data_IF_290946558041
#
_entry.id   IF_290946558041
#
_cell.length_a   1.000
_cell.length_b   1.000
_cell.length_c   1.000
_cell.angle_alpha   90.00
_cell.angle_beta   90.00
_cell.angle_gamma   90.00
#
_symmetry.space_group_name_H-M   'P 1'
#
loop_
_entity.id
_entity.type
_entity.pdbx_description
1 polymer ?
#
# COMPACT_ATOMS: atom_id res chain seq x y z
N UNK A 1 22.88 -16.51 7.33
CA UNK A 1 21.93 -17.03 8.50
C UNK A 1 21.68 -15.78 9.08
N UNK A 2 22.70 -14.86 8.91
CA UNK A 2 22.58 -13.97 10.34
C UNK A 2 21.27 -12.37 9.63
N UNK A 3 21.44 -12.44 8.68
CA UNK A 3 20.14 -11.33 8.28
C UNK A 3 18.64 -11.48 8.35
N UNK A 4 18.34 -12.48 8.40
CA UNK A 4 16.79 -12.79 9.09
C UNK A 4 16.92 -12.96 9.95
N UNK A 5 17.75 -13.47 11.08
CA UNK A 5 17.92 -12.99 12.72
C UNK A 5 17.35 -11.45 12.74
N UNK A 6 18.26 -10.80 12.33
CA UNK A 6 18.23 -9.42 12.64
C UNK A 6 17.02 -8.69 11.49
N UNK A 7 16.36 -8.99 11.22
CA UNK A 7 14.93 -8.60 10.29
C UNK A 7 14.15 -8.65 11.51
N UNK A 8 13.70 -9.87 11.74
CA UNK A 8 13.14 -10.64 12.73
C UNK A 8 13.08 -9.64 14.17
N UNK A 9 13.80 -9.57 14.93
CA UNK A 9 14.10 -8.55 16.12
C UNK A 9 13.75 -7.47 15.73
N UNK A 10 14.03 -6.52 14.30
CA UNK A 10 13.95 -5.47 14.20
C UNK A 10 12.40 -5.23 14.17
N UNK A 11 11.49 -6.51 13.59
CA UNK A 11 10.05 -6.35 13.40
C UNK A 11 9.54 -6.19 14.48
N UNK A 12 10.00 -6.92 15.68
CA UNK A 12 9.20 -6.60 16.93
C UNK A 12 9.45 -5.40 17.85
N UNK A 13 10.69 -5.11 17.88
CA UNK A 13 10.09 -3.83 18.27
C UNK A 13 9.88 -2.70 17.76
N UNK A 14 9.47 -2.60 16.05
CA UNK A 14 8.45 -1.72 15.55
C UNK A 14 7.07 -2.24 15.84
N UNK A 15 6.87 -3.46 15.98
CA UNK A 15 5.72 -3.55 16.00
C UNK A 15 5.27 -2.86 17.71
N UNK A 16 5.89 -3.21 18.38
CA UNK A 16 6.08 -2.71 20.52
C UNK A 16 6.06 -1.58 20.13
N UNK A 17 6.74 -0.57 19.70
CA UNK A 17 6.64 0.96 19.19
C UNK A 17 5.55 1.17 18.41
N UNK A 18 5.36 0.48 17.53
CA UNK A 18 3.42 0.59 17.26
C UNK A 18 2.42 0.44 18.06
N UNK A 19 2.56 -0.84 18.48
CA UNK A 19 1.72 -0.42 20.06
C UNK A 19 1.42 0.74 20.62
N UNK A 20 3.01 0.82 21.03
CA UNK A 20 2.77 2.15 22.05
C UNK A 20 2.09 3.53 21.14
N UNK A 21 2.28 3.48 20.20
CA UNK A 21 1.70 4.59 19.32
C UNK A 21 0.31 4.81 19.33
N UNK A 22 0.00 3.76 19.47
CA UNK A 22 -2.07 3.29 19.57
C UNK A 22 -2.56 3.72 20.71
N UNK A 23 -1.95 3.67 21.87
CA UNK A 23 -2.05 3.92 22.90
C UNK A 23 -2.07 5.56 23.04
N UNK A 24 -1.13 6.17 22.80
CA UNK A 24 -1.08 7.35 22.62
C UNK A 24 -1.76 8.11 22.23
N UNK A 25 -2.47 7.50 20.39
CA UNK A 25 -3.31 7.99 19.37
C UNK A 25 -4.64 7.67 19.58
N UNK A 26 -4.96 7.13 20.29
CA UNK A 26 -6.41 6.30 21.41
C UNK A 26 -7.62 7.12 21.24
N UNK A 27 -7.03 8.57 21.81
CA UNK A 27 -8.04 9.42 21.91
C UNK A 27 -8.80 10.19 20.23
N UNK A 28 -7.66 10.04 19.20
CA UNK A 28 -8.09 10.43 17.93
C UNK A 28 -8.66 9.42 16.90
N UNK A 29 -8.45 8.03 17.40
CA UNK A 29 -8.94 6.80 16.67
C UNK A 29 -10.51 6.74 17.27
N UNK A 30 -10.95 7.52 18.54
CA UNK A 30 -12.38 7.35 19.03
C UNK A 30 -13.14 7.16 17.86
N UNK A 31 -13.14 8.37 16.93
CA UNK A 31 -14.26 8.89 15.91
C UNK A 31 -14.25 7.75 14.46
N UNK A 32 -12.67 7.37 14.10
CA UNK A 32 -13.24 6.13 13.17
C UNK A 32 -13.50 5.01 13.75
N UNK A 33 -13.04 4.26 15.16
CA UNK A 33 -13.68 3.33 15.54
C UNK A 33 -14.95 3.09 15.60
N UNK A 34 -16.08 4.62 16.33
CA UNK A 34 -17.11 4.83 16.48
C UNK A 34 -18.08 4.05 14.98
N UNK A 35 -17.32 4.92 13.77
CA UNK A 35 -17.87 4.33 12.87
C UNK A 35 -17.68 2.95 12.12
N UNK A 36 -17.32 2.50 12.41
CA UNK A 36 -17.03 0.69 12.00
C UNK A 36 -16.09 0.69 10.88
N UNK A 37 -15.04 1.72 10.44
CA UNK A 37 -14.38 1.61 8.86
C UNK A 37 -13.87 0.80 9.31
N UNK A 38 -13.19 0.27 8.30
CA UNK A 38 -12.03 -0.74 8.68
C UNK A 38 -10.72 -0.15 7.57
N UNK A 39 -10.88 1.12 7.19
CA UNK A 39 -9.98 2.14 7.17
C UNK A 39 -9.60 3.46 8.24
N UNK A 40 -8.41 3.44 8.71
CA UNK A 40 -8.00 3.77 9.75
C UNK A 40 -6.95 5.44 9.20
N UNK A 41 -7.04 6.64 9.09
CA UNK A 41 -6.59 7.33 8.67
C UNK A 41 -5.64 8.16 9.74
N UNK A 42 -4.23 8.07 9.56
CA UNK A 42 -3.03 8.48 10.79
C UNK A 42 -2.39 9.40 10.57
N UNK A 43 -2.69 10.56 11.43
CA UNK A 43 -1.47 11.60 11.35
C UNK A 43 0.05 11.19 11.33
N UNK A 44 0.87 11.34 9.84
CA UNK A 44 2.17 11.12 9.70
C UNK A 44 2.84 12.08 11.21
N UNK A 45 2.43 13.51 11.25
CA UNK A 45 3.12 14.25 12.43
C UNK A 45 2.91 14.03 13.27
N UNK A 46 1.76 13.41 14.00
CA UNK A 46 1.87 13.04 15.79
C UNK A 46 2.64 11.89 15.47
N UNK A 47 2.72 11.03 14.59
CA UNK A 47 3.57 9.47 14.43
C UNK A 47 5.15 9.57 14.86
N UNK A 48 5.49 10.62 13.71
CA UNK A 48 6.75 11.37 14.00
C UNK A 48 6.97 12.21 15.53
N UNK A 49 6.11 12.77 16.16
CA UNK A 49 5.90 13.35 17.40
C UNK A 49 6.71 12.09 18.35
N UNK A 50 5.50 11.53 17.91
CA UNK A 50 6.13 9.91 19.33
C UNK A 50 7.30 9.20 19.10
N UNK A 51 7.46 8.62 17.64
CA UNK A 51 8.64 7.90 17.48
C UNK A 51 9.27 8.86 16.13
N UNK A 52 10.33 9.08 15.95
CA UNK A 52 11.03 9.52 14.48
C UNK A 52 11.48 8.38 14.03
N UNK A 53 12.00 7.74 14.56
CA UNK A 53 12.03 6.10 14.29
C UNK A 53 11.18 5.31 13.46
N UNK A 54 10.31 4.85 14.06
CA UNK A 54 8.99 4.92 13.38
C UNK A 54 8.54 5.22 12.24
N UNK A 55 8.72 6.57 12.00
CA UNK A 55 8.20 7.48 11.44
C UNK A 55 8.82 7.34 10.03
N UNK A 56 10.67 7.46 10.18
CA UNK A 56 11.48 7.39 9.20
C UNK A 56 11.35 6.02 8.47
N UNK A 57 11.60 4.63 9.12
CA UNK A 57 11.23 3.14 8.66
C UNK A 57 9.75 3.37 7.82
N UNK A 58 8.69 3.83 8.26
CA UNK A 58 7.96 3.72 7.24
C UNK A 58 7.74 4.67 5.93
N UNK A 59 8.69 5.55 6.28
CA UNK A 59 8.86 6.41 4.67
C UNK A 59 10.13 5.54 3.60
N UNK A 60 10.80 4.67 4.18
CA UNK A 60 12.07 4.02 3.57
C UNK A 60 11.48 2.45 3.13
N UNK A 61 10.63 2.26 3.91
CA UNK A 61 10.01 0.53 3.84
C UNK A 61 8.10 0.74 3.85
N UNK A 62 7.62 1.83 3.33
CA UNK A 62 6.04 1.59 3.48
C UNK A 62 5.49 0.69 3.48
N UNK A 63 5.31 -0.32 3.06
CA UNK A 63 4.25 -1.73 2.44
C UNK A 63 4.47 -2.83 3.78
N UNK A 64 5.92 -3.32 3.77
CA UNK A 64 6.16 -3.79 5.47
C UNK A 64 5.62 -2.89 6.89
N UNK A 65 6.33 -1.91 6.58
CA UNK A 65 5.72 -1.14 8.46
C UNK A 65 4.26 -0.56 8.22
N UNK A 66 4.01 0.03 7.18
CA UNK A 66 2.36 -0.23 6.98
C UNK A 66 1.80 -1.19 7.61
N UNK A 67 2.19 -2.41 7.53
CA UNK A 67 1.66 -4.13 7.75
C UNK A 67 1.47 -4.12 9.02
N UNK A 68 2.92 -3.58 9.46
CA UNK A 68 2.90 -3.88 11.24
C UNK A 68 2.62 -2.58 11.88
N UNK A 69 1.99 -1.22 11.37
CA UNK A 69 0.62 -0.83 12.24
C UNK A 69 -0.48 -1.59 12.24
N UNK A 70 -1.32 -1.85 10.89
CA UNK A 70 -2.30 -2.79 10.82
C UNK A 70 -2.26 -3.57 11.55
N UNK A 71 -1.03 -4.24 11.75
CA UNK A 71 -1.82 -5.69 12.64
C UNK A 71 -1.24 -5.15 14.37
N UNK A 72 -0.74 -4.22 14.59
CA UNK A 72 -0.67 -3.36 15.94
C UNK A 72 -1.98 -3.04 16.44
N UNK A 73 -2.70 -2.90 15.44
CA UNK A 73 -4.07 -2.29 15.95
C UNK A 73 -4.99 -3.68 15.96
N UNK A 74 -4.57 -4.78 15.04
CA UNK A 74 -5.56 -6.28 15.24
C UNK A 74 -5.23 -6.76 16.90
N UNK A 75 -4.11 -6.89 16.81
CA UNK A 75 -3.68 -7.56 18.15
C UNK A 75 -4.11 -7.04 19.59
N UNK A 76 -4.38 -5.40 18.83
CA UNK A 76 -4.93 -4.39 20.32
C UNK A 76 -6.56 -5.12 20.38
N UNK A 77 -7.14 -5.97 19.51
CA UNK A 77 -8.74 -5.98 19.17
C UNK A 77 -9.50 -4.95 19.04
N UNK A 78 -9.23 -3.83 18.44
CA UNK A 78 -9.35 -2.42 18.15
C UNK A 78 -10.60 -2.86 17.22
N UNK A 79 -9.46 -3.17 15.81
CA UNK A 79 -10.91 -3.39 14.76
C UNK A 79 -10.10 -4.79 14.02
N UNK A 80 -10.67 -5.28 13.19
CA UNK A 80 -10.19 -6.33 12.32
C UNK A 80 -9.91 -5.94 10.79
N UNK A 81 -9.08 -6.72 10.16
CA UNK A 81 -8.95 -6.07 8.72
C UNK A 81 -8.97 -4.64 8.54
N UNK A 82 -8.27 -3.88 9.00
CA UNK A 82 -7.80 -2.74 9.36
C UNK A 82 -6.97 -2.37 7.88
N UNK A 83 -6.92 -1.18 7.02
CA UNK A 83 -6.11 -0.69 6.53
C UNK A 83 -5.96 0.48 7.16
N UNK A 84 -4.64 1.27 7.45
CA UNK A 84 -3.68 2.36 7.61
C UNK A 84 -3.80 3.56 6.71
N UNK A 85 -4.23 4.46 6.73
CA UNK A 85 -3.45 5.90 5.63
C UNK A 85 -3.07 6.89 6.00
N UNK A 86 -1.92 7.00 5.68
CA UNK A 86 -0.84 8.35 6.54
C UNK A 86 -1.35 9.32 5.74
N UNK A 87 -1.70 10.58 6.50
CA UNK A 87 -2.01 11.91 6.12
C UNK A 87 -1.09 12.63 6.99
N UNK A 88 -1.02 13.97 5.95
CA UNK A 88 0.07 15.36 6.53
C UNK A 88 1.38 14.34 6.37
N UNK A 89 1.85 13.80 5.26
CA UNK A 89 3.18 13.42 5.34
C UNK A 89 3.99 14.73 5.13
N UNK A 90 5.34 14.67 5.26
CA UNK A 90 6.19 16.09 5.45
C UNK A 90 6.55 16.33 4.02
N UNK A 91 6.56 18.03 3.41
CA UNK A 91 6.86 18.61 2.52
C UNK A 91 8.12 17.47 1.59
N UNK A 92 9.16 17.26 2.50
CA UNK A 92 10.18 16.76 1.93
C UNK A 92 9.69 15.48 1.11
N UNK A 93 8.82 15.01 0.94
CA UNK A 93 8.10 13.37 0.07
C UNK A 93 7.56 13.91 -1.05
N UNK A 94 7.16 15.18 -0.95
CA UNK A 94 7.16 15.48 -2.06
C UNK A 94 7.32 15.76 -3.52
N UNK A 95 7.12 14.81 -4.16
CA UNK A 95 7.90 14.67 -5.63
C UNK A 95 6.75 15.10 -6.62
N UNK A 96 8.09 16.13 -8.13
CA UNK A 96 7.65 15.95 -9.10
C UNK A 96 7.34 15.06 -9.64
N UNK A 97 6.45 14.44 -10.64
CA UNK A 97 6.08 13.44 -11.47
C UNK A 97 7.49 13.47 -12.56
N UNK A 98 8.00 14.47 -12.84
CA UNK A 98 9.42 14.44 -13.79
C UNK A 98 10.05 14.03 -12.99
N UNK A 99 10.66 14.00 -11.50
CA UNK A 99 11.45 13.67 -10.79
C UNK A 99 12.06 12.54 -10.23
N UNK A 100 10.92 11.70 -10.28
CA UNK A 100 10.72 10.62 -9.65
C UNK A 100 11.98 9.62 -10.53
N UNK A 101 12.56 8.69 -10.15
CA UNK A 101 14.22 8.05 -9.99
C UNK A 101 13.91 7.10 -9.43
N UNK A 102 15.00 5.84 -9.78
CA UNK A 102 15.40 4.40 -9.75
C UNK A 102 15.81 4.93 -7.91
N UNK A 103 15.95 6.06 -7.22
CA UNK A 103 16.18 5.67 -5.66
C UNK A 103 14.62 5.97 -4.88
N UNK A 104 13.78 6.17 -6.00
CA UNK A 104 12.64 6.29 -4.78
C UNK A 104 11.41 5.12 -5.22
N UNK A 105 12.21 4.59 -5.41
CA UNK A 105 11.59 3.15 -5.72
C UNK A 105 11.19 2.16 -4.24
N UNK A 106 10.13 2.15 -3.78
CA UNK A 106 9.99 1.34 -2.17
C UNK A 106 9.90 2.50 -1.31
N UNK A 107 10.23 3.34 -1.73
CA UNK A 107 10.06 4.30 -0.76
C UNK A 107 8.59 5.29 -0.92
N UNK A 108 8.22 5.79 0.30
CA UNK A 108 6.87 6.52 0.34
C UNK A 108 6.81 7.61 -0.47
N UNK A 109 6.53 8.49 -0.98
CA UNK A 109 6.51 9.74 -1.65
C UNK A 109 5.22 10.03 -1.84
N UNK A 110 5.08 11.75 -2.11
CA UNK A 110 3.47 12.46 -2.25
C UNK A 110 3.86 13.17 -3.72
N UNK A 111 2.80 12.54 -4.48
CA UNK A 111 2.88 13.17 -5.89
C UNK A 111 1.64 13.71 -5.82
N UNK A 112 1.64 15.32 -6.80
CA UNK A 112 0.60 15.61 -6.89
C UNK A 112 0.24 16.31 -8.40
N UNK A 113 -1.11 16.03 -8.61
CA UNK A 113 -1.53 16.52 -10.18
C UNK A 113 -2.51 16.67 -10.24
N UNK A 114 -3.29 16.72 -11.45
CA UNK A 114 -4.64 16.72 -12.26
C UNK A 114 -4.94 14.74 -12.90
N UNK A 115 -6.22 14.65 -12.38
CA UNK A 115 -6.48 13.35 -13.03
C UNK A 115 -6.66 13.49 -14.12
N UNK A 116 -6.45 13.33 -15.40
CA UNK A 116 -6.48 13.32 -17.04
C UNK A 116 -7.04 12.01 -17.54
N UNK A 117 -7.40 10.34 -16.77
CA UNK A 117 -7.65 9.43 -17.24
C UNK A 117 -8.15 8.53 -15.75
N UNK A 118 -9.78 7.84 -15.78
CA UNK A 118 -9.76 7.02 -14.26
C UNK A 118 -10.40 5.56 -15.39
N UNK A 119 -9.73 4.95 -14.85
CA UNK A 119 -9.87 3.45 -15.91
C UNK A 119 -11.63 3.45 -14.44
N UNK A 120 -12.44 2.50 -15.32
CA UNK A 120 -13.27 1.36 -14.52
C UNK A 120 -12.68 0.46 -12.83
N UNK A 121 -13.65 0.34 -12.36
CA UNK A 121 -13.04 -0.37 -11.23
C UNK A 121 -12.96 -1.57 -12.12
N UNK A 122 -12.17 -2.28 -11.53
CA UNK A 122 -12.23 -3.87 -11.98
C UNK A 122 -11.66 -5.02 -10.72
N UNK A 123 -11.87 -6.07 -10.76
CA UNK A 123 -11.13 -7.28 -9.85
C UNK A 123 -9.79 -7.49 -10.47
N UNK A 124 -8.89 -7.93 -9.49
CA UNK A 124 -7.59 -7.88 -9.98
C UNK A 124 -7.28 -8.91 -9.22
N UNK A 125 -6.88 -10.28 -9.54
CA UNK A 125 -6.36 -11.21 -8.73
C UNK A 125 -4.72 -10.70 -8.01
N UNK A 126 -4.08 -10.94 -7.21
CA UNK A 126 -3.23 -10.45 -6.32
C UNK A 126 -2.62 -11.60 -5.82
N UNK A 127 -3.59 -13.29 -5.60
CA UNK A 127 -2.54 -14.12 -5.14
C UNK A 127 -2.94 -15.07 -5.73
N UNK A 128 -2.73 -15.96 -6.03
CA UNK A 128 -3.46 -17.41 -6.31
C UNK A 128 -2.91 -18.48 -5.66
N UNK A 129 -3.21 -19.57 -4.90
CA UNK A 129 -3.26 -20.88 -4.21
C UNK A 129 -3.05 -22.12 -5.69
N UNK A 130 -2.48 -22.44 -5.63
CA UNK A 130 -2.31 -24.04 -6.42
C UNK A 130 -1.81 -25.19 -5.26
N UNK A 131 -2.71 -26.51 -6.11
CA UNK A 131 -1.68 -27.75 -5.06
C UNK A 131 -1.36 -28.32 -6.49
N UNK A 132 -0.06 -29.14 -5.78
CA UNK A 132 0.74 -30.17 -6.51
C UNK A 132 -0.08 -31.17 -6.71
N UNK A 133 -0.40 -31.40 -7.49
CA UNK A 133 -0.90 -33.01 -8.07
C UNK A 133 -0.27 -34.21 -7.54
N UNK A 134 1.06 -33.98 -7.43
CA UNK A 134 1.99 -35.31 -6.92
C UNK A 134 2.19 -35.32 -5.83
N UNK A 135 2.54 -33.91 -4.67
CA UNK A 135 2.75 -33.68 -3.12
C UNK A 135 1.85 -33.67 -2.42
N UNK A 136 0.57 -33.21 -2.96
CA UNK A 136 -0.32 -32.20 -2.36
C UNK A 136 -0.09 -30.66 -1.90
N UNK A 137 1.52 -30.30 -2.04
CA UNK A 137 2.04 -28.83 -1.60
C UNK A 137 1.16 -27.72 -2.17
N UNK A 138 1.06 -27.11 -1.42
CA UNK A 138 0.05 -25.93 -1.73
C UNK A 138 1.22 -24.57 -1.82
N UNK A 139 1.49 -23.96 -3.33
CA UNK A 139 1.82 -23.19 -3.79
C UNK A 139 1.18 -21.71 -3.77
N UNK A 140 1.54 -20.57 -3.40
CA UNK A 140 1.46 -19.03 -3.15
C UNK A 140 2.70 -18.75 -4.57
N UNK A 141 1.13 -18.03 -5.35
CA UNK A 141 2.21 -16.97 -6.55
C UNK A 141 1.08 -16.36 -6.32
N UNK A 142 1.71 -14.90 -6.03
CA UNK A 142 1.84 -13.53 -6.08
C UNK A 142 1.88 -13.14 -7.85
N UNK A 143 0.52 -12.28 -8.03
CA UNK A 143 0.36 -11.87 -9.27
C UNK A 143 0.69 -10.50 -9.52
N UNK A 144 1.81 -10.13 -9.44
CA UNK A 144 2.68 -8.76 -9.53
C UNK A 144 2.44 -7.75 -11.03
N UNK A 145 2.17 -9.49 -12.21
CA UNK A 145 1.66 -8.50 -13.46
C UNK A 145 0.57 -8.99 -14.51
N UNK A 146 0.24 -8.20 -15.24
CA UNK A 146 -0.74 -8.12 -15.91
C UNK A 146 -1.38 -9.27 -16.61
N UNK A 147 -0.38 -10.46 -16.71
CA UNK A 147 -0.62 -11.88 -16.88
C UNK A 147 -0.75 -12.58 -15.98
N UNK A 148 -1.50 -13.38 -15.73
CA UNK A 148 -1.72 -14.44 -15.02
C UNK A 148 -0.52 -15.26 -14.60
N UNK A 149 -0.11 -15.58 -14.19
CA UNK A 149 1.43 -16.37 -13.50
C UNK A 149 0.64 -18.13 -12.92
N UNK A 150 1.32 -18.92 -13.16
CA UNK A 150 1.11 -20.43 -12.89
C UNK A 150 2.66 -20.50 -11.89
N UNK A 151 3.26 -21.54 -11.50
CA UNK A 151 3.77 -21.48 -10.46
C UNK A 151 4.85 -22.56 -11.71
N UNK A 152 6.14 -22.51 -11.79
CA UNK A 152 6.53 -23.37 -12.73
C UNK A 152 6.85 -24.31 -12.46
N UNK A 153 7.66 -24.75 -11.24
CA UNK A 153 8.33 -26.06 -10.30
C UNK A 153 7.45 -25.74 -8.81
N UNK A 154 7.06 -27.10 -8.50
CA UNK A 154 7.10 -27.50 -7.66
C UNK A 154 8.46 -28.27 -6.34
N UNK A 155 8.61 -27.67 -5.16
CA UNK A 155 9.69 -28.44 -4.60
C UNK A 155 10.07 -29.84 -4.45
N UNK A 156 8.47 -30.90 -4.72
CA UNK A 156 8.93 -32.42 -5.30
C UNK A 156 9.43 -32.70 -6.42
N UNK A 157 9.89 -31.66 -7.49
CA UNK A 157 10.40 -31.19 -9.06
C UNK A 157 9.35 -31.63 -10.11
N UNK A 158 8.20 -31.57 -10.18
CA UNK A 158 7.06 -31.35 -10.60
C UNK A 158 6.91 -29.94 -11.40
N UNK A 159 6.87 -29.74 -12.39
CA UNK A 159 6.95 -29.49 -13.44
C UNK A 159 5.29 -28.90 -13.99
N UNK A 160 4.78 -27.67 -14.17
CA UNK A 160 3.19 -27.28 -14.76
C UNK A 160 1.92 -28.04 -14.26
N UNK A 161 0.68 -28.13 -14.61
CA UNK A 161 -0.21 -28.86 -14.69
C UNK A 161 -0.53 -28.80 -13.02
N UNK A 162 -0.60 -27.44 -12.22
CA UNK A 162 -1.32 -27.53 -10.96
C UNK A 162 -2.60 -27.31 -10.74
N UNK A 163 -2.89 -27.46 -10.05
CA UNK A 163 -4.27 -27.50 -9.39
C UNK A 163 -4.27 -25.85 -8.94
N UNK A 164 -5.36 -25.16 -9.71
CA UNK A 164 -5.89 -24.24 -8.98
C UNK A 164 -6.60 -24.33 -7.83
N UNK A 165 -6.56 -23.78 -6.07
CA UNK A 165 -7.22 -24.01 -5.20
C UNK A 165 -8.08 -22.62 -4.81
N UNK A 166 -7.66 -21.67 -4.91
CA UNK A 166 -8.26 -20.74 -4.50
C UNK A 166 -7.68 -18.97 -5.32
N UNK A 167 -8.42 -18.17 -5.14
CA UNK A 167 -7.70 -16.71 -5.82
C UNK A 167 -8.13 -15.61 -4.56
N UNK A 168 -6.65 -14.66 -4.57
CA UNK A 168 -7.45 -13.42 -3.68
C UNK A 168 -7.88 -12.68 -4.68
N UNK A 169 -8.91 -11.95 -4.87
CA UNK A 169 -8.95 -10.97 -5.63
C UNK A 169 -9.18 -9.62 -5.01
N UNK A 170 -8.31 -8.39 -5.51
CA UNK A 170 -9.12 -7.07 -5.18
C UNK A 170 -9.40 -5.74 -6.04
N UNK A 171 -10.57 -4.96 -5.98
CA UNK A 171 -10.97 -3.91 -6.64
C UNK A 171 -9.68 -3.32 -6.54
N UNK A 172 -9.66 -3.13 -7.98
CA UNK A 172 -8.17 -1.93 -8.63
C UNK A 172 -9.08 -1.28 -9.74
N UNK A 173 -8.22 0.29 -9.80
CA UNK A 173 -9.02 1.52 -10.63
C UNK A 173 -7.24 2.25 -10.86
N UNK A 174 -6.71 2.33 -12.24
CA UNK A 174 -5.94 2.96 -12.54
C UNK A 174 -6.54 4.20 -13.23
N UNK A 175 -6.00 5.56 -12.29
CA UNK A 175 -5.42 6.68 -12.60
C UNK A 175 -4.21 7.20 -13.40
N UNK A 176 -4.52 7.99 -14.37
CA UNK A 176 -3.65 8.73 -15.20
C UNK A 176 -3.56 9.84 -15.06
N UNK A 177 -2.81 10.65 -13.82
CA UNK A 177 -2.01 11.75 -13.38
C UNK A 177 -0.79 12.33 -14.37
N UNK A 178 -1.49 13.95 -13.94
CA UNK A 178 -0.56 15.01 -14.91
C UNK A 178 -0.36 16.27 -14.04
N UNK A 179 0.83 16.51 -14.30
CA UNK A 179 1.18 17.87 -13.56
C UNK A 179 0.31 18.69 -13.59
N UNK A 180 0.34 19.64 -12.72
CA UNK A 180 -0.49 20.81 -12.88
C UNK A 180 0.32 22.01 -13.86
N UNK A 181 -0.49 22.62 -14.50
CA UNK A 181 0.74 23.44 -15.28
C UNK A 181 0.75 24.19 -14.66
N UNK A 182 0.45 24.79 -13.32
CA UNK A 182 1.26 25.93 -12.53
C UNK A 182 2.25 25.56 -11.88
N UNK A 183 2.28 23.98 -11.80
CA UNK A 183 3.97 24.13 -11.13
C UNK A 183 4.94 23.57 -12.43
N UNK A 184 4.41 23.97 -13.43
CA UNK A 184 5.63 24.08 -14.89
C UNK A 184 6.16 25.71 -15.07
N UNK A 185 7.70 25.54 -15.35
CA UNK A 185 8.32 26.88 -16.00
C UNK A 185 8.30 26.56 -17.67
N UNK A 186 8.07 28.06 -17.95
CA UNK A 186 7.72 28.21 -19.07
C UNK A 186 8.27 27.03 -20.51
N UNK A 187 7.70 26.84 -21.08
CA UNK A 187 7.70 25.83 -22.17
C UNK A 187 8.45 24.49 -21.80
N UNK A 188 7.92 23.90 -20.97
CA UNK A 188 8.01 22.62 -20.22
C UNK A 188 6.74 21.71 -20.27
N UNK A 189 6.84 20.55 -20.99
CA UNK A 189 5.59 19.69 -21.36
C UNK A 189 5.02 18.96 -20.05
N UNK A 190 4.27 18.77 -19.77
CA UNK A 190 3.30 18.35 -18.30
C UNK A 190 3.53 16.82 -18.40
N UNK A 191 4.45 16.20 -17.49
CA UNK A 191 4.63 14.64 -17.30
C UNK A 191 3.36 13.91 -16.75
N UNK A 192 3.49 12.54 -17.51
CA UNK A 192 2.32 11.71 -16.68
C UNK A 192 2.36 10.54 -16.29
N UNK A 193 1.88 10.07 -15.07
CA UNK A 193 2.22 8.69 -14.32
C UNK A 193 1.09 7.89 -14.19
N UNK A 194 1.24 6.79 -14.18
CA UNK A 194 -0.29 6.03 -13.56
C UNK A 194 -0.05 5.47 -12.23
N UNK A 195 -1.12 5.71 -11.75
CA UNK A 195 -1.33 5.25 -10.12
C UNK A 195 -2.26 4.26 -10.38
N UNK A 196 -2.43 3.25 -9.50
CA UNK A 196 -2.97 1.78 -8.69
C UNK A 196 -3.88 2.65 -7.66
N UNK A 197 -5.30 2.44 -7.54
CA UNK A 197 -5.62 2.40 -6.51
C UNK A 197 -6.11 0.90 -5.88
N UNK A 198 -6.27 0.23 -4.52
CA UNK A 198 -6.43 -0.53 -4.88
C UNK A 198 -7.29 -0.66 -3.11
N UNK A 199 -8.58 -1.48 -2.85
CA UNK A 199 -9.25 -1.84 -1.76
C UNK A 199 -9.58 -0.94 -1.49
N UNK A 200 -9.60 -0.04 -0.49
CA UNK A 200 -10.77 0.83 0.20
C UNK A 200 -10.74 2.17 -0.79
N UNK A 201 -9.33 2.14 -1.19
CA UNK A 201 -9.66 3.65 -2.39
C UNK A 201 -10.00 3.99 -3.40
N UNK A 202 -11.04 2.53 -3.70
CA UNK A 202 -12.01 1.92 -4.89
C UNK A 202 -13.32 2.21 -4.31
N UNK A 203 -13.50 2.45 -2.97
CA UNK A 203 -15.25 2.66 -2.82
C UNK A 203 -15.43 3.44 -3.46
N UNK A 204 -16.98 3.22 -3.63
CA UNK A 204 -17.99 4.80 -4.45
C UNK A 204 -17.71 6.54 -3.88
N UNK A 205 -17.41 5.91 -2.82
CA UNK A 205 -17.24 7.78 -1.87
C UNK A 205 -16.10 8.11 -1.94
N UNK A 206 -14.68 7.25 -2.82
CA UNK A 206 -13.70 8.03 -3.33
C UNK A 206 -13.85 8.13 -5.26
N UNK A 207 -14.91 7.83 -6.03
CA UNK A 207 -15.08 8.07 -7.22
C UNK A 207 -15.40 9.61 -7.52
N UNK A 208 -16.42 10.34 -7.18
CA UNK A 208 -16.25 11.81 -7.27
C UNK A 208 -14.42 12.48 -6.60
N UNK A 209 -13.63 12.30 -6.14
CA UNK A 209 -12.65 13.13 -5.81
C UNK A 209 -11.47 12.21 -6.74
N UNK A 210 -11.62 11.19 -7.85
CA UNK A 210 -10.47 10.56 -8.72
C UNK A 210 -11.14 10.94 -10.38
N UNK A 211 -12.35 11.60 -10.42
CA UNK A 211 -13.20 12.16 -11.96
C UNK A 211 -11.54 13.00 -12.56
N UNK A 212 -12.45 12.64 -13.71
CA UNK A 212 -11.21 13.42 -14.79
C UNK A 212 -11.47 15.06 -14.58
N UNK A 213 -9.88 15.95 -14.77
CA UNK A 213 -10.05 17.20 -14.26
C UNK A 213 -9.89 17.10 -12.66
N UNK A 214 -9.63 16.30 -11.59
CA UNK A 214 -9.67 16.62 -10.60
C UNK A 214 -8.20 16.83 -9.86
N UNK A 215 -7.97 17.78 -9.13
CA UNK A 215 -6.80 17.82 -8.60
C UNK A 215 -6.36 16.46 -7.33
N UNK A 216 -5.67 16.45 -7.85
CA UNK A 216 -5.21 15.02 -6.59
C UNK A 216 -3.68 15.22 -5.70
N UNK A 217 -3.63 14.76 -4.56
CA UNK A 217 -2.41 14.54 -4.00
C UNK A 217 -2.45 13.09 -3.45
N UNK A 218 -1.57 12.17 -4.11
CA UNK A 218 -1.58 11.33 -3.71
C UNK A 218 -0.20 10.38 -2.78
#
# INVERSE_FOLDING_TARGET
MDEALVSKSKNEDLMIEAKGFFDFYKKDLGESLRKGKSTISLDFMKLLEYSSKLAEEILVNPEENIRILELAIEEKGLLENVRARLMNLPKSQEIKVRNLRSRNLNEMVVVEGIVRQASDVRPQVINAKFECPSCGTVLSVLQIEKKFREPSRCSCGRRGNFKMISKEMVDTQRLVIEESPESLTGGEQPKRINIFLKEDLVEPNMEEKTTPGSRVKV
#
